data_IF_396440106546
#
_entry.id   IF_396440106546
#
_cell.length_a   1.000
_cell.length_b   1.000
_cell.length_c   1.000
_cell.angle_alpha   90.00
_cell.angle_beta   90.00
_cell.angle_gamma   90.00
#
_symmetry.space_group_name_H-M   'P 1'
#
loop_
_entity.id
_entity.type
_entity.pdbx_description
1 polymer ?
#
# COMPACT_ATOMS: atom_id res chain seq x y z
N UNK A 1 17.54 32.36 -0.78
CA UNK A 1 17.30 31.52 1.00
C UNK A 1 15.15 31.72 0.50
N UNK A 2 15.32 30.34 -0.03
CA UNK A 2 13.73 30.24 -0.49
C UNK A 2 13.12 29.50 0.56
N UNK A 3 12.73 30.28 1.61
CA UNK A 3 11.54 29.64 2.45
C UNK A 3 10.60 28.83 1.78
N UNK A 4 10.31 27.61 1.86
CA UNK A 4 9.52 26.47 1.62
C UNK A 4 8.15 26.82 2.67
N UNK A 5 6.75 27.07 2.23
CA UNK A 5 5.74 27.83 2.71
C UNK A 5 5.75 26.42 3.78
N UNK A 6 4.70 26.41 4.80
CA UNK A 6 4.63 25.75 5.91
C UNK A 6 3.82 24.56 5.26
N UNK A 7 4.12 23.52 5.27
CA UNK A 7 3.46 22.27 4.69
C UNK A 7 2.33 22.18 5.19
N UNK A 8 0.97 22.09 5.20
CA UNK A 8 0.68 21.61 6.44
C UNK A 8 0.40 20.03 5.91
N UNK A 9 0.40 19.58 7.60
CA UNK A 9 0.61 18.10 7.11
C UNK A 9 -0.78 17.03 6.99
N UNK A 10 -1.66 17.90 6.81
CA UNK A 10 -2.63 17.30 6.25
C UNK A 10 -2.34 17.19 4.47
N UNK A 11 -1.72 18.17 4.00
CA UNK A 11 -1.52 18.12 2.48
C UNK A 11 -0.62 17.08 2.26
N UNK A 12 0.78 16.94 3.17
CA UNK A 12 1.74 16.38 2.93
C UNK A 12 1.16 14.92 3.38
N UNK A 13 0.57 14.48 4.34
CA UNK A 13 -0.16 12.94 4.70
C UNK A 13 -0.75 12.67 2.92
N UNK A 14 -1.30 13.48 2.38
CA UNK A 14 -2.20 13.37 1.13
C UNK A 14 -1.18 12.73 -0.27
N UNK A 15 -0.08 13.77 0.05
CA UNK A 15 1.15 13.47 -1.10
C UNK A 15 1.65 12.40 -1.28
N UNK A 16 1.62 12.08 0.08
CA UNK A 16 2.67 10.69 0.71
C UNK A 16 2.06 9.34 0.28
N UNK A 17 0.62 9.48 0.62
CA UNK A 17 -0.45 8.64 0.38
C UNK A 17 -0.24 8.61 -1.26
N UNK A 18 -0.53 9.27 -2.05
CA UNK A 18 -0.91 9.40 -3.26
C UNK A 18 0.74 8.63 -4.30
N UNK A 19 1.86 8.70 -3.44
CA UNK A 19 2.68 8.35 -3.79
C UNK A 19 3.08 6.67 -3.34
N UNK A 20 2.27 6.14 -2.12
CA UNK A 20 2.31 4.73 -2.17
C UNK A 20 1.66 3.80 -2.81
N UNK A 21 2.35 2.32 -2.81
CA UNK A 21 1.34 1.05 -3.49
C UNK A 21 0.23 0.99 -3.74
N UNK A 22 -0.67 2.03 -2.86
CA UNK A 22 -1.98 1.87 -2.77
C UNK A 22 -2.56 -0.15 -2.42
N UNK A 23 -1.39 -0.90 -1.88
CA UNK A 23 -1.88 -2.08 -1.79
C UNK A 23 -2.83 -2.44 -0.73
N UNK A 24 -2.67 -1.67 0.08
CA UNK A 24 -3.66 -2.32 1.81
C UNK A 24 -3.06 -3.28 2.37
N UNK A 25 -2.00 -3.58 2.68
CA UNK A 25 -1.18 -4.88 2.70
C UNK A 25 -1.25 -5.03 4.05
N UNK A 26 -1.11 -3.93 4.96
CA UNK A 26 -0.74 -3.57 6.28
C UNK A 26 0.32 -4.28 6.73
N UNK A 27 1.52 -4.35 6.13
CA UNK A 27 2.80 -5.08 6.22
C UNK A 27 4.10 -4.06 6.97
N UNK A 28 3.09 -2.75 7.15
CA UNK A 28 4.06 -1.69 7.56
C UNK A 28 3.72 -1.71 9.28
N UNK A 29 2.64 -2.55 9.57
CA UNK A 29 1.73 -2.51 10.73
C UNK A 29 0.68 -1.03 11.07
N UNK A 30 0.47 -0.28 9.75
CA UNK A 30 -0.61 0.62 10.03
C UNK A 30 -2.11 -0.78 9.20
N UNK A 31 -3.55 0.01 9.44
CA UNK A 31 -4.72 -0.40 8.77
C UNK A 31 -4.64 -0.30 7.40
N UNK A 32 -4.23 1.01 6.92
CA UNK A 32 -4.27 1.12 5.40
C UNK A 32 -3.02 2.30 4.95
N UNK A 33 -2.78 2.98 3.72
CA UNK A 33 -2.13 2.97 2.97
C UNK A 33 -1.81 4.60 3.79
N UNK A 34 -3.28 5.58 4.33
CA UNK A 34 -3.44 6.57 4.13
C UNK A 34 -2.97 6.78 5.68
N UNK A 35 -2.88 6.03 6.54
CA UNK A 35 -2.90 5.95 8.01
C UNK A 35 -1.33 5.84 8.39
N UNK A 36 -0.70 5.17 7.39
CA UNK A 36 0.88 5.79 7.22
C UNK A 36 1.65 6.42 7.16
N UNK A 37 0.93 7.03 5.89
CA UNK A 37 1.11 8.13 5.23
C UNK A 37 1.08 9.84 6.29
N UNK A 38 -0.28 9.38 7.16
CA UNK A 38 -0.53 10.27 7.88
C UNK A 38 0.68 10.30 9.49
N UNK A 39 1.48 8.92 9.65
CA UNK A 39 2.00 8.79 10.68
C UNK A 39 3.61 9.57 10.40
N UNK A 40 4.14 8.90 8.87
CA UNK A 40 5.11 9.15 8.13
C UNK A 40 4.99 10.91 8.32
N UNK A 41 4.10 11.56 7.43
CA UNK A 41 3.90 13.36 7.62
C UNK A 41 4.06 13.76 9.55
N UNK A 42 3.70 13.27 10.34
CA UNK A 42 3.82 13.44 11.50
C UNK A 42 5.17 13.27 12.17
N UNK A 43 6.06 12.11 11.57
CA UNK A 43 7.38 11.68 11.95
C UNK A 43 7.33 10.93 12.65
N UNK A 44 6.44 10.34 13.06
CA UNK A 44 5.66 8.81 13.83
C UNK A 44 6.41 7.30 13.07
N UNK A 45 6.57 7.40 12.38
CA UNK A 45 6.83 6.76 11.04
C UNK A 45 8.26 7.10 9.88
N UNK A 46 9.51 6.04 10.02
CA UNK A 46 9.74 5.54 8.72
C UNK A 46 9.43 5.83 7.50
N UNK A 47 9.97 6.68 6.36
CA UNK A 47 9.89 6.36 4.82
C UNK A 47 9.88 4.76 4.25
N UNK A 48 10.64 4.14 5.01
CA UNK A 48 11.42 2.79 5.02
C UNK A 48 10.75 1.25 5.17
N UNK A 49 8.96 1.58 5.70
CA UNK A 49 8.47 0.42 6.48
C UNK A 49 7.31 -0.40 5.52
N UNK A 50 7.37 -0.04 4.16
CA UNK A 50 6.80 -0.45 3.40
C UNK A 50 7.44 -1.39 2.38
N UNK A 51 7.14 -2.63 2.33
CA UNK A 51 8.04 -3.87 2.00
C UNK A 51 7.57 -3.62 -0.11
N UNK A 52 6.02 -3.74 0.13
CA UNK A 52 5.43 -3.62 -1.13
C UNK A 52 6.03 -1.92 -2.40
N UNK A 53 6.72 -1.12 -1.32
CA UNK A 53 7.04 -0.28 -1.95
C UNK A 53 8.36 0.08 -2.70
N UNK A 54 9.24 -0.60 -1.86
CA UNK A 54 10.58 -1.11 -1.99
C UNK A 54 11.56 0.26 -1.62
N UNK A 55 13.09 -0.40 -2.46
CA UNK A 55 13.91 0.71 -2.65
C UNK A 55 13.09 2.06 -3.46
N UNK A 56 12.49 2.01 -4.28
CA UNK A 56 11.83 2.93 -5.71
C UNK A 56 10.64 3.55 -4.70
N UNK A 57 10.31 3.13 -3.54
CA UNK A 57 9.05 3.70 -3.09
C UNK A 57 9.33 4.25 -1.63
N UNK A 58 10.71 4.33 -1.29
CA UNK A 58 11.18 4.83 -0.38
C UNK A 58 12.12 6.21 -1.18
N UNK A 59 12.81 5.78 -2.01
CA UNK A 59 13.35 7.19 -3.00
C UNK A 59 12.25 8.23 -3.05
N UNK A 60 11.35 7.66 -3.54
CA UNK A 60 9.79 8.42 -3.81
C UNK A 60 9.22 9.21 -2.25
N UNK A 61 9.03 8.29 -1.41
CA UNK A 61 8.77 9.17 -0.30
C UNK A 61 10.01 10.01 0.13
N UNK A 62 11.37 10.18 0.15
CA UNK A 62 12.41 10.79 0.70
C UNK A 62 12.28 12.05 -0.12
N UNK A 63 11.76 12.16 -1.88
CA UNK A 63 11.68 13.39 -2.24
C UNK A 63 10.90 14.35 -2.20
N UNK A 64 9.91 13.12 -1.53
CA UNK A 64 8.52 14.08 -0.59
C UNK A 64 8.53 14.70 0.48
N UNK A 65 9.69 14.14 1.50
CA UNK A 65 9.74 14.53 2.68
C UNK A 65 11.04 15.58 2.64
N UNK A 66 11.87 15.08 2.02
CA UNK A 66 12.90 15.41 2.05
C UNK A 66 14.16 14.80 3.67
N UNK A 67 13.53 13.76 3.76
CA UNK A 67 14.10 13.10 4.31
C UNK A 67 15.78 12.06 3.41
N UNK A 68 16.62 11.51 4.45
CA UNK A 68 17.49 10.69 3.72
C UNK A 68 16.80 9.10 3.37
N UNK A 69 17.15 8.96 2.64
CA UNK A 69 17.09 7.39 1.49
C UNK A 69 17.94 6.55 2.61
N UNK A 70 17.43 5.11 3.38
CA UNK A 70 17.38 4.04 3.93
C UNK A 70 16.89 3.05 3.87
N UNK A 71 17.68 1.66 3.31
CA UNK A 71 17.43 0.62 3.32
C UNK A 71 15.85 0.61 3.76
N UNK A 72 14.93 -0.64 3.15
CA UNK A 72 13.91 -1.05 4.26
C UNK A 72 14.12 -1.86 4.99
N UNK A 73 12.95 -1.27 6.08
CA UNK A 73 12.94 -1.90 7.40
C UNK A 73 12.69 -3.28 7.19
N UNK A 74 13.94 -4.27 7.31
CA UNK A 74 13.85 -5.66 7.55
C UNK A 74 12.55 -6.51 8.33
N UNK A 75 11.86 -5.79 9.45
CA UNK A 75 11.42 -6.21 10.49
C UNK A 75 10.15 -6.12 9.80
N UNK A 76 9.76 -5.40 8.85
CA UNK A 76 8.42 -5.31 7.91
C UNK A 76 8.46 -6.23 6.83
N UNK A 77 9.34 -7.03 6.26
CA UNK A 77 9.47 -7.87 5.60
C UNK A 77 10.53 -7.67 4.66
N UNK A 78 10.58 -8.00 3.09
CA UNK A 78 11.14 -8.46 2.51
C UNK A 78 10.54 -7.33 1.19
N UNK A 79 11.81 -6.66 0.19
CA UNK A 79 11.13 -5.91 -1.11
C UNK A 79 10.67 -7.47 -2.08
N UNK A 80 9.52 -7.80 -2.58
CA UNK A 80 9.17 -8.23 -3.84
C UNK A 80 8.25 -7.80 -4.79
N UNK A 81 7.83 -8.46 -5.62
CA UNK A 81 7.05 -7.89 -6.76
C UNK A 81 5.73 -8.51 -5.99
N UNK A 82 4.91 -6.87 -6.54
CA UNK A 82 3.26 -6.97 -6.40
C UNK A 82 2.45 -8.56 -7.49
N UNK A 83 1.80 -9.16 -6.56
CA UNK A 83 1.17 -10.27 -6.94
C UNK A 83 -0.16 -9.97 -7.13
N UNK A 84 -0.63 -10.28 -8.46
CA UNK A 84 -1.97 -9.89 -8.82
C UNK A 84 -2.57 -11.57 -7.96
N UNK A 85 -3.84 -11.06 -7.30
CA UNK A 85 -4.59 -12.51 -7.12
C UNK A 85 -5.41 -12.84 -8.43
N UNK A 86 -5.48 -14.16 -8.13
CA UNK A 86 -6.05 -14.93 -9.02
C UNK A 86 -6.77 -16.27 -8.81
N UNK A 87 -8.08 -16.22 -9.30
CA UNK A 87 -9.21 -17.20 -8.99
C UNK A 87 -9.23 -18.43 -10.26
N UNK A 88 -9.05 -19.58 -9.45
CA UNK A 88 -9.09 -20.78 -9.67
C UNK A 88 -10.72 -21.34 -10.72
N UNK A 89 -10.87 -20.63 -12.10
CA UNK A 89 -12.38 -20.34 -12.11
C UNK A 89 -13.14 -22.12 -11.74
N UNK A 90 -12.28 -22.96 -12.44
CA UNK A 90 -12.82 -24.65 -12.57
C UNK A 90 -12.40 -25.00 -11.00
N UNK A 91 -12.05 -24.90 -10.00
CA UNK A 91 -11.96 -25.36 -8.27
C UNK A 91 -13.09 -24.00 -7.46
N UNK A 92 -13.45 -22.59 -7.87
CA UNK A 92 -14.57 -21.69 -7.08
C UNK A 92 -15.49 -22.52 -7.27
N UNK A 93 -15.98 -23.26 -5.68
CA UNK A 93 -16.92 -23.42 -5.31
C UNK A 93 -17.77 -22.15 -5.36
N UNK A 94 -18.05 -20.94 -5.10
CA UNK A 94 -18.48 -19.26 -4.68
C UNK A 94 -18.63 -19.27 -3.19
N UNK A 95 -17.69 -19.99 -2.35
CA UNK A 95 -17.72 -19.49 -0.63
C UNK A 95 -17.73 -17.95 -0.49
N UNK A 96 -17.30 -17.05 -1.16
CA UNK A 96 -16.91 -15.81 -1.22
C UNK A 96 -15.78 -15.24 0.53
N UNK A 97 -14.88 -16.40 0.95
CA UNK A 97 -14.16 -15.98 1.32
C UNK A 97 -13.11 -15.28 0.69
N UNK A 98 -12.98 -15.10 -0.65
CA UNK A 98 -12.02 -14.58 -1.66
C UNK A 98 -12.32 -13.16 -1.43
N UNK A 99 -13.34 -12.66 -0.93
CA UNK A 99 -14.28 -11.39 -1.24
C UNK A 99 -13.51 -10.65 0.06
N UNK A 100 -14.14 -11.59 1.12
CA UNK A 100 -13.40 -11.00 2.57
C UNK A 100 -11.96 -10.85 2.76
N UNK A 101 -11.33 -11.73 2.01
CA UNK A 101 -10.09 -11.45 1.93
C UNK A 101 -9.46 -10.30 1.43
N UNK A 102 -10.11 -9.66 0.45
CA UNK A 102 -9.77 -8.88 -0.59
C UNK A 102 -9.40 -7.58 0.39
N UNK A 103 -8.34 -6.88 0.35
CA UNK A 103 -7.80 -5.37 0.96
C UNK A 103 -8.77 -4.15 0.38
N UNK A 104 -8.68 -4.40 -1.08
CA UNK A 104 -9.42 -3.65 -2.32
C UNK A 104 -10.49 -3.77 -2.86
N UNK A 105 -11.44 -4.99 -2.15
CA UNK A 105 -12.96 -5.13 -2.99
C UNK A 105 -12.45 -5.56 -4.48
N UNK A 106 -11.38 -5.96 -5.08
CA UNK A 106 -10.91 -6.10 -6.27
C UNK A 106 -12.11 -7.21 -6.99
N UNK A 107 -12.59 -8.41 -6.14
CA UNK A 107 -13.52 -9.53 -6.86
C UNK A 107 -14.75 -9.51 -6.52
N UNK A 108 -15.26 -9.61 -7.80
CA UNK A 108 -16.91 -9.53 -8.07
C UNK A 108 -17.18 -10.85 -7.87
N UNK A 109 -18.67 -11.87 -7.38
CA UNK A 109 -19.06 -12.59 -7.45
C UNK A 109 -20.55 -12.51 -6.80
N UNK A 110 -20.96 -13.77 -6.61
CA UNK A 110 -22.21 -14.14 -5.25
C UNK A 110 -22.00 -15.13 -4.97
N UNK A 111 -22.39 -15.56 -4.08
CA UNK A 111 -22.49 -16.73 -3.26
C UNK A 111 -23.62 -17.63 -4.16
N UNK A 112 -22.46 -19.37 -4.25
CA UNK A 112 -22.28 -20.54 -5.05
C UNK A 112 -22.60 -19.87 -6.61
N UNK A 113 -21.98 -18.78 -6.81
CA UNK A 113 -21.42 -18.45 -8.23
C UNK A 113 -19.70 -18.39 -8.25
N UNK A 114 -19.54 -18.45 -9.39
CA UNK A 114 -17.98 -17.74 -9.43
C UNK A 114 -17.10 -16.71 -9.39
N UNK A 115 -16.49 -16.65 -9.04
CA UNK A 115 -15.75 -15.16 -8.96
C UNK A 115 -14.81 -14.83 -9.56
N UNK A 116 -14.29 -13.93 -10.39
CA UNK A 116 -13.36 -12.82 -10.27
C UNK A 116 -12.65 -11.91 -9.85
N UNK A 117 -11.20 -12.10 -10.62
CA UNK A 117 -11.11 -10.51 -10.16
C UNK A 117 -11.24 -9.48 -11.29
N UNK A 118 -11.02 -8.69 -10.76
CA UNK A 118 -11.46 -6.91 -11.99
C UNK A 118 -9.88 -6.76 -12.60
N UNK A 119 -9.98 -6.94 -14.27
CA UNK A 119 -8.52 -6.92 -14.89
C UNK A 119 -7.12 -7.49 -15.31
N UNK A 120 -7.85 -9.06 -14.43
CA UNK A 120 -7.24 -10.06 -14.29
C UNK A 120 -7.10 -10.67 -15.95
N UNK A 121 -7.10 -9.98 -17.20
CA UNK A 121 -6.96 -9.93 -18.30
C UNK A 121 -5.36 -9.81 -18.87
#
# INVERSE_FOLDING_TARGET
MKTAAPIDLLDLAERLCDALPQTQCTRCGYPDCRSYAKAIAAGEAGINQCPPGGADGIARLARITGGAISPLDASRGTEGPLRLARIDEAACIGCTLCIQACPVDCIIGAPKRMHTVIGAQ
#
